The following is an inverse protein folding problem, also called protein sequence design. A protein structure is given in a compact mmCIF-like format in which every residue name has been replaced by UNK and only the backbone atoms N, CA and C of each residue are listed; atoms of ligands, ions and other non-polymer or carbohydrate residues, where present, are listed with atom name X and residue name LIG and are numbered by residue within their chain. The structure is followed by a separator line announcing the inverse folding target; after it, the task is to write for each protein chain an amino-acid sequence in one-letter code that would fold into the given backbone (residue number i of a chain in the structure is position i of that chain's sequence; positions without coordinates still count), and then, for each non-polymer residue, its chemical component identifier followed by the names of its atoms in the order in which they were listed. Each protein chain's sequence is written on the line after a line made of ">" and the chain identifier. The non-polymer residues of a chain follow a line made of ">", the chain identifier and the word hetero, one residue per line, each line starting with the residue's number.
data_IF_745651731904
#
_entry.id   IF_745651731904
#
_cell.length_a   1.000
_cell.length_b   1.000
_cell.length_c   1.000
_cell.angle_alpha   90.00
_cell.angle_beta   90.00
_cell.angle_gamma   90.00
#
_symmetry.space_group_name_H-M   'P 1'
#
loop_
_entity.id
_entity.type
_entity.pdbx_description
1 polymer ?
#
# COMPACT_ATOMS: atom_id res chain seq x y z
N UNK A 1 -0.10 -15.39 -22.86
CA UNK A 1 0.46 -14.09 -23.51
C UNK A 1 -0.59 -13.12 -23.49
N UNK A 2 -1.83 -14.22 -23.94
CA UNK A 2 -2.98 -12.63 -23.69
C UNK A 2 -3.74 -12.68 -22.61
N UNK A 3 -3.24 -13.10 -21.11
CA UNK A 3 -3.47 -12.00 -19.62
C UNK A 3 -2.71 -10.78 -19.67
N UNK A 4 -1.05 -11.31 -20.24
CA UNK A 4 -0.18 -9.55 -20.47
C UNK A 4 -1.23 -8.62 -20.88
N UNK A 5 -1.69 -8.83 -22.02
CA UNK A 5 -2.23 -8.12 -23.16
C UNK A 5 -3.45 -7.19 -22.46
N UNK A 6 -4.10 -8.02 -22.04
CA UNK A 6 -5.39 -7.68 -21.54
C UNK A 6 -5.08 -6.40 -19.63
N UNK A 7 -4.00 -6.79 -19.26
CA UNK A 7 -3.38 -5.99 -18.22
C UNK A 7 -2.76 -4.85 -18.58
N UNK A 8 -2.17 -4.59 -19.57
CA UNK A 8 -1.57 -3.60 -20.58
C UNK A 8 -3.08 -2.61 -21.09
N UNK A 9 -3.74 -3.55 -21.75
CA UNK A 9 -4.68 -2.38 -22.38
C UNK A 9 -5.99 -2.05 -20.96
N UNK A 10 -5.93 -2.01 -19.81
CA UNK A 10 -6.95 -1.99 -18.83
C UNK A 10 -5.68 -0.78 -18.45
N UNK A 11 -4.55 -0.81 -18.40
CA UNK A 11 -3.93 0.35 -17.48
C UNK A 11 -3.86 1.45 -18.43
N UNK A 12 -4.24 0.94 -20.08
CA UNK A 12 -3.94 2.03 -20.83
C UNK A 12 -5.21 2.74 -20.74
N UNK A 13 -5.93 2.41 -20.69
CA UNK A 13 -7.85 2.68 -20.81
C UNK A 13 -7.50 3.94 -19.06
N UNK A 14 -7.07 3.21 -18.15
CA UNK A 14 -7.05 4.07 -16.98
C UNK A 14 -6.35 4.98 -17.13
N UNK A 15 -5.24 5.35 -17.85
CA UNK A 15 -4.73 6.43 -18.31
C UNK A 15 -5.05 7.28 -18.93
N UNK A 16 -5.65 7.05 -19.87
CA UNK A 16 -6.94 7.66 -20.87
C UNK A 16 -7.73 8.47 -20.43
N UNK A 17 -8.81 7.29 -19.23
CA UNK A 17 -9.97 8.22 -18.37
C UNK A 17 -9.10 9.36 -17.25
N UNK A 18 -8.20 8.72 -16.89
CA UNK A 18 -7.18 10.38 -16.16
C UNK A 18 -7.26 11.55 -16.93
N UNK A 19 -6.12 11.20 -18.17
CA UNK A 19 -5.91 12.21 -18.84
C UNK A 19 -7.67 13.31 -19.47
N UNK A 20 -8.73 12.61 -19.99
CA UNK A 20 -9.55 12.88 -20.24
C UNK A 20 -10.09 13.99 -18.99
N UNK A 21 -10.12 13.38 -17.93
CA UNK A 21 -10.76 13.87 -16.53
C UNK A 21 -9.89 15.44 -16.36
N UNK A 22 -8.63 15.09 -16.67
CA UNK A 22 -7.80 16.37 -16.32
C UNK A 22 -7.87 17.40 -17.23
N UNK A 23 -8.14 17.47 -18.46
CA UNK A 23 -8.72 18.19 -19.38
C UNK A 23 -10.51 18.64 -18.99
N UNK A 24 -11.03 17.52 -18.25
CA UNK A 24 -12.57 18.40 -18.33
C UNK A 24 -11.93 19.52 -17.33
N UNK A 25 -11.45 19.13 -16.08
CA UNK A 25 -10.77 20.09 -14.87
C UNK A 25 -10.64 21.38 -15.22
N UNK A 26 -9.58 20.92 -16.17
CA UNK A 26 -9.18 22.52 -17.14
C UNK A 26 -9.60 23.30 -17.26
N UNK A 27 -10.42 22.45 -18.09
CA UNK A 27 -11.46 23.42 -19.18
C UNK A 27 -12.19 24.12 -18.44
N UNK A 28 -12.61 23.29 -17.29
CA UNK A 28 -14.13 24.19 -16.25
C UNK A 28 -13.25 24.90 -15.12
N UNK A 29 -12.51 24.78 -14.34
CA UNK A 29 -11.33 25.45 -13.80
C UNK A 29 -11.02 27.30 -15.01
N UNK A 30 -10.63 27.04 -16.31
CA UNK A 30 -10.61 27.92 -16.82
C UNK A 30 -11.95 28.68 -17.02
N UNK A 31 -13.05 28.42 -17.41
CA UNK A 31 -14.17 28.61 -17.85
C UNK A 31 -14.82 29.08 -16.55
N UNK A 32 -14.65 28.80 -14.91
CA UNK A 32 -14.98 29.62 -14.12
C UNK A 32 -14.00 30.55 -13.79
N UNK A 33 -13.25 30.48 -14.70
CA UNK A 33 -12.12 31.37 -13.96
C UNK A 33 -12.51 33.02 -13.67
N UNK A 34 -12.61 32.97 -12.90
CA UNK A 34 -13.04 34.36 -11.92
C UNK A 34 -11.67 35.80 -12.69
N UNK A 35 -11.31 35.23 -13.29
CA UNK A 35 -9.85 36.24 -14.61
C UNK A 35 -10.55 36.64 -15.14
N UNK A 36 -11.77 36.66 -15.97
CA UNK A 36 -12.59 36.80 -16.83
C UNK A 36 -13.59 37.84 -16.60
N UNK A 37 -13.75 37.55 -15.87
CA UNK A 37 -14.25 38.67 -14.43
C UNK A 37 -14.51 40.03 -14.10
N UNK A 38 -13.32 39.80 -13.41
CA UNK A 38 -12.21 40.54 -12.51
C UNK A 38 -12.03 41.57 -14.17
N UNK A 39 -11.43 41.23 -15.26
CA UNK A 39 -10.46 41.90 -16.26
C UNK A 39 -11.84 42.57 -17.03
N UNK A 40 -12.84 42.20 -17.28
CA UNK A 40 -14.21 42.92 -17.35
C UNK A 40 -14.40 44.35 -16.77
N UNK A 41 -14.80 43.84 -15.21
CA UNK A 41 -14.59 44.75 -14.33
C UNK A 41 -13.55 46.44 -14.20
N UNK A 42 -12.28 45.23 -14.11
CA UNK A 42 -11.70 46.90 -14.67
C UNK A 42 -11.46 47.64 -15.50
N UNK A 43 -11.57 47.00 -17.00
CA UNK A 43 -11.82 47.54 -17.81
C UNK A 43 -13.37 48.18 -17.84
N UNK A 44 -14.29 48.64 -17.62
CA UNK A 44 -15.37 48.83 -17.50
C UNK A 44 -15.01 50.16 -16.09
N UNK A 45 -14.18 49.81 -14.92
CA UNK A 45 -13.70 51.14 -13.88
C UNK A 45 -12.56 51.69 -14.79
N UNK A 46 -12.05 51.73 -15.37
CA UNK A 46 -10.87 52.28 -16.05
C UNK A 46 -12.31 53.15 -17.03
N UNK A 47 -12.98 52.72 -17.73
CA UNK A 47 -13.63 53.21 -18.38
C UNK A 47 -14.46 54.67 -17.64
N UNK A 48 -15.42 54.02 -16.58
CA UNK A 48 -15.91 54.87 -15.39
C UNK A 48 -14.92 56.32 -14.95
N UNK A 49 -14.25 56.21 -14.40
CA UNK A 49 -13.01 56.69 -14.64
C UNK A 49 -12.61 58.03 -15.34
N UNK A 50 -12.29 57.68 -16.23
CA UNK A 50 -11.24 58.38 -17.49
C UNK A 50 -13.14 59.02 -17.78
N UNK A 51 -14.34 58.83 -17.74
CA UNK A 51 -15.69 59.80 -18.41
C UNK A 51 -15.54 60.73 -16.84
N UNK A 52 -15.39 60.22 -15.70
CA UNK A 52 -15.66 60.82 -14.36
C UNK A 52 -14.72 62.28 -14.50
N UNK A 53 -13.58 61.79 -14.95
CA UNK A 53 -12.06 63.20 -14.65
C UNK A 53 -12.90 64.03 -16.15
N UNK A 54 -13.43 64.06 -16.85
CA UNK A 54 -13.76 64.98 -18.10
C UNK A 54 -14.61 65.74 -17.49
N UNK A 55 -15.93 65.50 -16.76
CA UNK A 55 -17.31 66.31 -16.38
C UNK A 55 -17.60 65.76 -15.14
N UNK A 56 -17.53 66.94 -14.03
CA UNK A 56 -17.76 66.78 -12.49
C UNK A 56 -19.77 66.32 -12.15
N UNK A 57 -20.43 66.38 -13.47
CA UNK A 57 -21.30 66.18 -13.24
C UNK A 57 -21.87 64.77 -13.21
N UNK A 58 -20.49 64.55 -14.37
CA UNK A 58 -20.89 62.81 -14.54
C UNK A 58 -20.07 61.83 -13.68
N UNK A 59 -19.26 62.84 -12.71
CA UNK A 59 -18.21 62.27 -11.73
C UNK A 59 -19.16 61.77 -10.28
N UNK A 60 -20.05 62.24 -10.31
CA UNK A 60 -21.12 62.70 -9.25
C UNK A 60 -22.10 61.68 -9.59
N UNK A 61 -22.80 60.93 -10.63
CA UNK A 61 -23.42 60.37 -10.85
C UNK A 61 -22.59 58.70 -11.29
N UNK A 62 -21.56 58.69 -11.58
CA UNK A 62 -20.53 57.44 -11.51
C UNK A 62 -20.09 57.16 -10.16
N UNK A 63 -20.00 57.87 -9.48
CA UNK A 63 -19.37 57.36 -8.26
C UNK A 63 -19.67 56.36 -7.42
N UNK A 64 -20.98 56.44 -7.25
CA UNK A 64 -21.69 54.94 -6.46
C UNK A 64 -21.15 53.65 -7.00
N UNK A 65 -21.15 53.79 -8.69
CA UNK A 65 -20.90 52.78 -9.19
C UNK A 65 -19.73 52.46 -9.39
N UNK A 66 -18.94 53.45 -9.43
CA UNK A 66 -16.97 52.81 -8.83
C UNK A 66 -16.94 52.45 -8.05
N UNK A 67 -17.70 52.89 -6.36
CA UNK A 67 -17.28 52.50 -5.38
C UNK A 67 -17.91 50.90 -5.45
N UNK A 68 -18.74 50.70 -6.09
CA UNK A 68 -19.43 49.08 -5.82
C UNK A 68 -18.55 48.28 -6.67
N UNK A 69 -17.70 48.59 -7.90
CA UNK A 69 -16.60 47.92 -8.41
C UNK A 69 -15.75 47.56 -7.49
N UNK A 70 -15.05 49.06 -7.02
CA UNK A 70 -13.86 48.85 -6.41
C UNK A 70 -14.28 47.31 -5.06
N UNK A 71 -15.46 47.73 -4.28
CA UNK A 71 -15.43 46.41 -3.54
C UNK A 71 -15.63 44.94 -3.65
N UNK A 72 -16.46 45.09 -4.89
CA UNK A 72 -16.45 43.59 -5.44
C UNK A 72 -14.83 43.34 -5.83
N UNK A 73 -13.79 44.30 -6.34
CA UNK A 73 -12.68 43.42 -6.76
C UNK A 73 -12.06 43.30 -5.42
N UNK A 74 -11.93 44.21 -4.62
CA UNK A 74 -11.42 44.02 -3.03
C UNK A 74 -11.73 42.93 -2.81
N UNK A 75 -13.03 42.52 -2.48
CA UNK A 75 -13.32 41.08 -1.96
C UNK A 75 -12.96 39.81 -2.60
N UNK A 76 -13.19 39.80 -4.58
CA UNK A 76 -12.69 38.95 -5.11
C UNK A 76 -11.01 38.81 -4.76
N UNK A 77 -10.30 40.06 -4.27
CA UNK A 77 -8.75 39.80 -3.95
C UNK A 77 -8.51 39.22 -3.24
N UNK A 78 -9.04 39.32 -2.11
CA UNK A 78 -8.99 38.52 -0.70
C UNK A 78 -9.56 37.27 -0.87
N UNK A 79 -10.65 36.74 -1.37
CA UNK A 79 -10.68 35.48 -1.71
C UNK A 79 -10.07 34.58 -2.47
N UNK A 80 -9.41 35.35 -3.31
CA UNK A 80 -8.33 34.67 -4.02
C UNK A 80 -7.08 34.44 -3.49
N UNK A 81 -6.61 34.92 -2.42
CA UNK A 81 -5.32 35.48 -1.60
C UNK A 81 -5.80 33.83 -0.75
N UNK A 82 -7.17 34.01 -0.19
CA UNK A 82 -7.31 32.58 0.69
C UNK A 82 -7.98 30.94 0.27
N UNK A 83 -8.20 31.51 -1.11
CA UNK A 83 -8.06 30.26 -2.01
C UNK A 83 -6.38 29.51 -2.31
N UNK A 84 -5.69 30.81 -2.63
CA UNK A 84 -4.72 30.27 -3.15
C UNK A 84 -3.53 29.99 -1.66
N UNK A 85 -3.85 30.38 -0.59
CA UNK A 85 -3.43 29.69 0.88
C UNK A 85 -3.99 28.25 1.11
N UNK A 86 -5.24 28.38 0.96
CA UNK A 86 -5.72 26.75 1.25
C UNK A 86 -5.43 25.78 0.29
N UNK A 87 -4.96 25.99 -1.30
CA UNK A 87 -4.39 24.98 -2.18
C UNK A 87 -3.27 24.75 -1.58
N UNK A 88 -2.62 25.69 -1.36
CA UNK A 88 -0.89 25.44 -1.16
C UNK A 88 -1.03 24.27 0.43
N UNK A 89 -1.58 24.21 1.19
CA UNK A 89 -2.09 23.33 2.42
C UNK A 89 -2.52 22.19 1.76
N UNK A 90 -3.57 22.15 1.28
CA UNK A 90 -4.00 21.09 0.59
C UNK A 90 -3.27 20.25 -0.09
N UNK A 91 -2.21 21.01 -1.06
CA UNK A 91 -1.08 20.36 -1.86
C UNK A 91 -0.16 19.67 -0.85
N UNK A 92 0.22 20.45 -0.07
CA UNK A 92 1.11 19.76 1.17
C UNK A 92 0.77 18.70 1.76
N UNK A 93 -0.66 18.45 2.52
CA UNK A 93 -1.55 17.50 2.71
C UNK A 93 -1.80 16.15 1.75
N UNK A 94 -1.73 16.55 0.98
CA UNK A 94 -1.52 15.36 0.17
C UNK A 94 -0.46 14.55 -0.52
N UNK A 95 0.47 16.21 -0.56
CA UNK A 95 1.78 15.40 -0.79
C UNK A 95 1.95 14.23 0.81
N UNK A 96 2.24 14.88 1.51
CA UNK A 96 2.20 13.75 3.02
C UNK A 96 1.44 12.51 2.82
N UNK A 97 0.42 12.56 2.70
CA UNK A 97 -0.59 11.52 2.35
C UNK A 97 0.49 10.32 1.65
N UNK A 98 0.44 10.86 0.63
CA UNK A 98 1.23 10.36 -0.78
C UNK A 98 2.44 9.35 0.44
N UNK A 99 2.95 9.95 0.73
CA UNK A 99 4.01 9.86 1.19
C UNK A 99 3.76 8.41 2.47
N UNK A 100 2.69 8.67 3.50
CA UNK A 100 2.42 7.92 3.90
C UNK A 100 1.65 6.49 3.54
N UNK A 101 1.17 6.74 2.45
CA UNK A 101 0.73 5.47 1.71
C UNK A 101 2.25 4.91 1.10
N UNK A 102 3.58 5.39 0.81
CA UNK A 102 4.52 4.62 0.08
C UNK A 102 5.22 4.03 1.38
N UNK A 103 4.87 4.61 2.70
CA UNK A 103 5.55 3.85 3.90
C UNK A 103 4.88 2.62 4.33
N UNK A 104 3.66 2.82 4.28
CA UNK A 104 2.36 1.69 4.29
C UNK A 104 2.78 0.54 3.34
N UNK A 105 2.85 0.56 2.06
CA UNK A 105 3.18 -0.32 1.42
C UNK A 105 4.78 -0.63 1.32
N UNK A 106 6.08 -0.36 1.96
CA UNK A 106 7.09 -1.39 2.29
C UNK A 106 6.72 -1.91 3.49
N UNK A 107 5.97 -1.41 4.79
CA UNK A 107 5.34 -1.73 5.55
C UNK A 107 4.70 -3.24 5.25
N UNK A 108 3.77 -2.99 4.47
CA UNK A 108 3.38 -4.40 4.00
C UNK A 108 4.16 -5.17 3.45
N UNK A 109 5.12 -4.85 2.36
CA UNK A 109 5.88 -5.83 1.99
C UNK A 109 6.67 -6.41 2.89
N UNK A 110 6.87 -5.75 3.59
CA UNK A 110 8.29 -6.81 5.21
C UNK A 110 7.31 -7.55 5.38
N UNK A 111 6.39 -7.44 6.04
CA UNK A 111 5.23 -7.82 6.50
C UNK A 111 4.99 -9.50 6.07
N UNK A 112 4.74 -9.34 4.85
CA UNK A 112 4.32 -10.49 3.83
C UNK A 112 5.58 -11.06 3.62
N UNK A 113 6.70 -10.75 3.57
CA UNK A 113 8.26 -11.83 3.18
C UNK A 113 8.27 -12.28 4.71
N UNK A 114 8.44 -11.58 6.05
CA UNK A 114 8.39 -12.28 6.99
C UNK A 114 7.15 -13.52 7.11
N UNK A 115 5.83 -12.96 7.17
CA UNK A 115 5.06 -14.40 6.79
C UNK A 115 5.30 -15.47 6.17
N UNK A 116 6.11 -15.04 4.71
CA UNK A 116 6.36 -16.26 4.08
C UNK A 116 7.58 -17.25 4.32
N UNK A 117 8.21 -16.62 5.28
CA UNK A 117 9.55 -17.04 5.78
C UNK A 117 9.10 -18.40 7.22
N UNK A 118 7.98 -17.49 7.65
CA UNK A 118 7.37 -18.28 8.97
C UNK A 118 6.66 -19.70 8.19
N UNK A 119 5.99 -19.38 7.68
CA UNK A 119 5.24 -20.47 6.71
C UNK A 119 6.25 -21.11 5.93
N UNK A 120 7.65 -21.09 5.38
CA UNK A 120 7.99 -22.34 5.04
C UNK A 120 8.76 -23.06 6.39
N UNK A 121 8.92 -21.92 7.42
CA UNK A 121 9.40 -22.69 9.04
C UNK A 121 8.79 -24.19 8.86
N UNK A 122 7.36 -23.54 9.20
CA UNK A 122 6.13 -24.06 9.83
C UNK A 122 5.95 -25.34 8.46
N UNK A 123 6.16 -25.46 7.78
CA UNK A 123 5.96 -26.31 6.71
C UNK A 123 7.13 -27.48 7.18
N UNK A 124 8.25 -27.42 7.37
CA UNK A 124 9.34 -27.40 7.57
C UNK A 124 8.95 -28.34 8.92
N UNK A 125 8.98 -27.86 9.62
CA UNK A 125 8.48 -28.40 11.02
C UNK A 125 7.63 -29.34 10.86
N UNK A 126 6.32 -29.55 10.38
CA UNK A 126 5.19 -30.13 9.90
C UNK A 126 5.90 -31.20 9.14
N UNK A 127 6.92 -31.31 8.32
CA UNK A 127 7.52 -32.72 7.12
C UNK A 127 8.15 -33.17 8.38
N UNK A 128 8.98 -33.11 8.98
CA UNK A 128 9.87 -33.55 9.61
C UNK A 128 9.25 -33.95 10.89
N UNK A 129 7.89 -34.04 11.48
CA UNK A 129 7.20 -34.21 12.35
C UNK A 129 6.61 -35.51 11.56
N UNK A 130 6.46 -35.75 10.45
CA UNK A 130 5.46 -36.37 9.32
C UNK A 130 6.20 -37.98 9.44
N UNK A 131 7.54 -37.42 8.89
CA UNK A 131 8.74 -38.03 8.96
C UNK A 131 8.94 -38.74 10.23
N UNK A 132 9.07 -38.39 11.39
CA UNK A 132 9.23 -39.02 12.72
C UNK A 132 8.73 -40.04 13.04
N UNK A 133 6.90 -39.35 12.71
CA UNK A 133 5.78 -40.13 13.17
C UNK A 133 5.80 -41.51 12.06
N UNK A 134 6.22 -41.94 11.24
CA UNK A 134 6.45 -42.91 9.81
C UNK A 134 7.60 -43.60 10.74
N UNK A 135 8.64 -43.17 11.16
CA UNK A 135 9.71 -43.73 11.38
C UNK A 135 9.48 -44.54 12.88
N UNK A 136 8.66 -43.79 13.82
CA UNK A 136 7.97 -44.02 15.27
C UNK A 136 7.03 -45.11 14.80
N UNK A 137 6.19 -45.22 14.15
CA UNK A 137 5.67 -46.49 13.45
C UNK A 137 6.25 -47.73 13.17
N UNK A 138 7.18 -47.57 12.03
CA UNK A 138 7.81 -49.09 11.97
C UNK A 138 8.30 -49.53 12.80
N UNK A 139 9.12 -48.38 13.80
CA UNK A 139 9.76 -49.03 15.02
C UNK A 139 8.65 -49.78 15.98
N UNK A 140 8.05 -49.11 16.40
CA UNK A 140 6.51 -49.98 17.36
C UNK A 140 6.18 -51.48 16.33
N UNK A 141 6.44 -51.77 15.19
CA UNK A 141 6.50 -52.93 14.70
C UNK A 141 7.35 -54.30 15.15
N UNK A 142 8.25 -53.76 15.80
CA UNK A 142 9.64 -54.85 16.37
C UNK A 142 9.40 -54.49 18.17
N UNK A 143 9.76 -55.75 18.55
CA UNK A 143 9.87 -56.39 19.82
C UNK A 143 10.84 -54.60 20.62
N UNK A 144 9.98 -54.66 22.08
CA UNK A 144 11.30 -53.19 22.57
C UNK A 144 12.44 -53.88 23.09
N UNK A 145 13.08 -52.81 23.26
CA UNK A 145 14.94 -52.90 23.26
C UNK A 145 14.92 -53.64 24.93
N UNK A 146 13.82 -53.44 25.62
CA UNK A 146 13.84 -54.32 27.09
C UNK A 146 13.94 -55.55 27.37
N UNK A 147 13.07 -55.78 26.18
CA UNK A 147 12.40 -57.47 26.51
C UNK A 147 13.24 -57.85 25.36
N UNK A 148 14.05 -57.61 24.54
CA UNK A 148 14.59 -58.06 23.51
C UNK A 148 16.12 -58.11 24.37
N UNK A 149 16.80 -57.01 25.37
CA UNK A 149 17.74 -57.15 26.16
C UNK A 149 17.40 -58.53 27.05
N UNK A 150 16.23 -58.69 27.28
CA UNK A 150 16.20 -59.90 28.78
C UNK A 150 16.23 -61.16 28.10
N UNK A 151 15.72 -61.62 26.94
CA UNK A 151 16.20 -62.18 26.23
C UNK A 151 17.22 -62.57 25.39
N UNK A 152 18.28 -61.71 25.45
CA UNK A 152 20.01 -62.27 24.98
C UNK A 152 20.30 -62.53 25.94
N UNK A 153 19.91 -61.80 27.50
CA UNK A 153 21.04 -62.13 28.81
C UNK A 153 20.67 -63.39 29.48
N UNK A 154 19.75 -63.89 29.07
CA UNK A 154 18.78 -65.77 29.53
C UNK A 154 19.46 -66.57 28.36
N UNK A 155 19.47 -65.89 27.05
CA UNK A 155 19.95 -66.92 26.44
C UNK A 155 22.27 -66.70 26.19
N UNK A 156 22.98 -65.66 27.29
CA UNK A 156 23.89 -65.88 27.62
C UNK A 156 24.40 -66.17 29.01
N UNK A 157 23.15 -66.36 29.56
CA UNK A 157 23.13 -67.07 31.17
C UNK A 157 22.91 -68.43 30.56
N UNK A 158 22.32 -69.76 29.40
CA UNK A 158 22.10 -70.68 28.80
C UNK A 158 22.91 -71.24 28.25
N UNK A 159 24.04 -70.20 27.65
CA UNK A 159 25.33 -70.74 27.54
C UNK A 159 26.49 -70.84 27.96
N UNK A 160 26.51 -70.21 29.02
CA UNK A 160 27.68 -70.73 30.21
C UNK A 160 27.58 -71.90 31.21
N UNK A 161 27.53 -73.05 30.74
CA UNK A 161 27.85 -74.32 31.13
C UNK A 161 27.26 -75.23 30.78
N UNK A 162 27.89 -76.78 30.82
CA UNK A 162 29.20 -76.89 30.86
C UNK A 162 28.89 -78.07 29.41
N UNK A 163 30.08 -78.10 28.43
CA UNK A 163 30.48 -79.31 27.25
C UNK A 163 31.05 -80.05 28.48
N UNK A 164 30.48 -81.54 28.98
CA UNK A 164 31.10 -82.08 29.45
C UNK A 164 31.60 -83.03 28.76
N UNK A 165 33.16 -83.10 28.44
CA UNK A 165 33.48 -84.67 27.51
C UNK A 165 32.94 -86.03 27.91
N UNK A 166 32.04 -86.40 27.54
CA UNK A 166 31.83 -88.06 28.28
C UNK A 166 32.87 -88.84 27.99
N UNK A 167 33.25 -89.71 29.04
CA UNK A 167 34.73 -90.61 29.05
C UNK A 167 34.87 -91.16 27.59
N UNK A 168 35.92 -91.35 27.23
CA UNK A 168 36.46 -92.23 26.68
C UNK A 168 37.11 -93.06 26.74
N UNK A 169 37.18 -94.02 27.61
CA UNK A 169 37.70 -95.34 28.18
C UNK A 169 38.49 -95.88 26.69
N UNK A 170 39.86 -96.01 26.88
CA UNK A 170 40.80 -96.96 26.01
C UNK A 170 41.76 -97.37 27.17
N UNK A 171 42.15 -98.17 26.90
CA UNK A 171 43.09 -99.32 27.83
C UNK A 171 44.74 -98.61 27.39
#
# INVERSE_FOLDING_TARGET
>A
MEQADLMSESFLDDTRLGMMNEECIVRKLVADGDGAGDDKRFALLVTLLIKSMKDPEIARSNLPRIMQILDAAETSMHKQVLIATMNEHQSNQYRQMAQEIDKEIVRAHERMQAAKKELEAAKAIRRNKEEYEALANVIQQFPSRHDTNLCVSVVFSNTSLPFSPSLVGIA
#
